data_IF_883783904852
#
_entry.id   IF_883783904852
#
_cell.length_a   1.000
_cell.length_b   1.000
_cell.length_c   1.000
_cell.angle_alpha   90.00
_cell.angle_beta   90.00
_cell.angle_gamma   90.00
#
_symmetry.space_group_name_H-M   'P 1'
#
loop_
_entity.id
_entity.type
_entity.pdbx_description
1 polymer ?
#
# COMPACT_ATOMS: atom_id res chain seq x y z
N UNK A 1 14.96 -0.86 1.45
CA UNK A 1 13.65 -0.71 1.24
C UNK A 1 12.75 -1.43 2.41
N UNK A 2 12.09 0.11 2.53
CA UNK A 2 10.98 0.17 3.58
C UNK A 2 10.01 0.57 3.05
N UNK A 3 8.79 0.31 3.48
CA UNK A 3 7.26 -0.23 3.07
C UNK A 3 6.70 1.00 3.11
N UNK A 4 6.38 1.87 1.91
CA UNK A 4 5.99 3.36 2.42
C UNK A 4 4.43 2.73 2.50
N UNK A 5 3.36 3.91 3.27
CA UNK A 5 2.41 4.50 2.90
C UNK A 5 1.64 4.59 1.47
N UNK A 6 0.51 3.90 0.71
CA UNK A 6 0.13 3.85 -0.08
C UNK A 6 -0.41 5.29 -0.50
N UNK A 7 -0.89 6.42 0.29
CA UNK A 7 -1.88 7.34 0.89
C UNK A 7 -2.02 7.82 1.96
N UNK A 8 -1.82 9.18 1.73
CA UNK A 8 -2.01 10.02 3.12
C UNK A 8 -3.35 9.69 3.81
N UNK A 9 -4.59 9.62 3.23
CA UNK A 9 -5.38 8.61 4.16
C UNK A 9 -5.40 7.63 4.74
N UNK A 10 -4.43 6.84 4.20
CA UNK A 10 -4.33 5.33 4.90
C UNK A 10 -3.14 5.74 5.66
N UNK A 11 -2.09 6.55 5.29
CA UNK A 11 -1.12 6.89 6.96
C UNK A 11 -2.15 7.64 8.03
N UNK A 12 -3.21 8.79 8.13
CA UNK A 12 -3.43 9.20 9.09
C UNK A 12 -4.86 8.65 9.82
N UNK A 13 -5.23 7.37 9.34
CA UNK A 13 -5.77 6.25 9.73
C UNK A 13 -5.05 5.14 10.74
N UNK A 14 -3.89 5.13 10.08
CA UNK A 14 -2.92 4.03 10.84
C UNK A 14 -2.83 4.91 11.76
N UNK A 15 -2.23 6.22 12.08
CA UNK A 15 -1.54 7.02 12.90
C UNK A 15 -2.83 7.25 14.36
N UNK A 16 -3.68 7.24 13.75
CA UNK A 16 -5.30 7.71 14.95
C UNK A 16 -6.23 6.66 14.56
N UNK A 17 -5.87 5.33 15.27
CA UNK A 17 -7.28 4.42 14.55
C UNK A 17 -8.20 4.57 15.60
N UNK A 18 -8.39 5.34 16.61
CA UNK A 18 -9.55 5.98 17.49
C UNK A 18 -10.23 6.66 16.51
N UNK A 19 -11.53 6.13 16.15
CA UNK A 19 -12.80 6.82 15.52
C UNK A 19 -13.07 8.12 16.40
N UNK A 20 -13.26 8.38 17.26
CA UNK A 20 -13.52 9.40 18.15
C UNK A 20 -12.29 10.31 18.24
N UNK A 21 -11.21 10.34 17.39
CA UNK A 21 -10.50 11.01 17.25
C UNK A 21 -10.50 12.31 16.39
N UNK A 22 -10.42 12.96 16.60
CA UNK A 22 -10.77 14.34 15.06
C UNK A 22 -9.16 14.41 14.25
N UNK A 23 -8.43 13.56 14.30
CA UNK A 23 -7.43 14.04 13.62
C UNK A 23 -7.27 12.95 12.66
N UNK A 24 -7.97 11.79 13.05
CA UNK A 24 -8.45 10.64 12.09
C UNK A 24 -8.95 10.82 10.66
N UNK A 25 -9.16 12.28 10.90
CA UNK A 25 -10.66 12.69 9.66
C UNK A 25 -9.45 13.84 9.13
N UNK A 26 -8.53 14.75 9.27
CA UNK A 26 -7.51 15.63 8.71
C UNK A 26 -6.69 15.01 7.59
N UNK A 27 -7.28 14.25 6.91
CA UNK A 27 -6.32 13.54 5.88
C UNK A 27 -6.47 14.74 4.54
N UNK A 28 -7.48 15.19 4.66
CA UNK A 28 -8.31 15.98 3.50
C UNK A 28 -7.63 17.37 3.73
N UNK A 29 -7.62 18.10 4.65
CA UNK A 29 -6.73 19.63 5.08
C UNK A 29 -4.87 19.10 4.58
N UNK A 30 -4.62 18.39 4.15
CA UNK A 30 -3.00 18.00 3.68
C UNK A 30 -3.00 18.41 2.37
N UNK A 31 -4.52 18.45 1.43
CA UNK A 31 -4.40 18.26 0.18
C UNK A 31 -3.08 18.10 -0.87
N UNK A 32 -2.63 16.86 -0.33
CA UNK A 32 -2.00 15.87 -0.82
C UNK A 32 -2.73 14.86 -1.67
N UNK A 33 -2.13 14.99 -3.20
CA UNK A 33 -3.05 13.80 -4.26
C UNK A 33 -2.18 12.83 -4.33
N UNK A 34 -1.38 12.50 -2.86
CA UNK A 34 -0.66 11.54 -2.94
C UNK A 34 -1.99 10.18 -2.29
N UNK A 35 -2.28 8.79 -3.27
CA UNK A 35 -2.82 8.07 -3.35
C UNK A 35 -2.10 6.87 -4.55
N UNK A 36 -1.00 5.94 -4.27
CA UNK A 36 -0.66 5.25 -5.57
C UNK A 36 -1.70 4.50 -5.89
N UNK A 37 -2.58 3.48 -4.83
CA UNK A 37 -3.23 2.51 -5.65
C UNK A 37 -4.86 3.56 -6.20
N UNK A 38 -5.09 4.36 -5.56
CA UNK A 38 -6.06 5.24 -6.52
C UNK A 38 -5.56 5.63 -7.92
N UNK A 39 -4.27 5.82 -8.13
CA UNK A 39 -3.90 6.13 -9.52
C UNK A 39 -3.39 5.10 -9.99
N UNK A 40 -3.06 3.93 -9.45
CA UNK A 40 -2.83 2.92 -10.46
C UNK A 40 -4.28 2.29 -10.64
N UNK A 41 -5.49 1.95 -10.05
CA UNK A 41 -6.78 1.93 -10.68
C UNK A 41 -7.69 2.87 -11.33
N UNK A 42 -6.97 4.44 -11.26
CA UNK A 42 -7.72 5.01 -12.23
C UNK A 42 -7.01 5.27 -13.65
N UNK A 43 -6.35 5.01 -14.00
CA UNK A 43 -5.05 4.72 -14.64
C UNK A 43 -5.87 4.00 -16.44
N UNK A 44 -5.30 5.04 -17.31
CA UNK A 44 -5.63 4.78 -18.95
C UNK A 44 -5.24 3.69 -19.33
N UNK A 45 -5.29 2.45 -19.99
CA UNK A 45 -5.24 1.12 -20.41
C UNK A 45 -3.75 1.59 -21.52
N UNK A 46 -3.38 2.82 -22.29
CA UNK A 46 -2.41 3.12 -23.36
C UNK A 46 -1.54 4.71 -22.61
N UNK A 47 -1.90 4.77 -20.96
CA UNK A 47 -0.94 5.63 -20.70
C UNK A 47 0.57 5.06 -19.99
N UNK A 48 1.45 5.86 -19.92
CA UNK A 48 3.03 5.34 -19.03
C UNK A 48 2.74 5.11 -17.78
N UNK A 49 1.87 4.95 -17.23
CA UNK A 49 1.64 4.38 -15.92
C UNK A 49 1.14 3.19 -15.79
N UNK A 50 0.46 2.91 -16.70
CA UNK A 50 -0.02 1.43 -17.08
C UNK A 50 1.01 0.57 -17.69
N UNK A 51 1.77 1.11 -18.92
CA UNK A 51 2.75 0.42 -18.84
C UNK A 51 3.94 -0.06 -18.06
N UNK A 52 3.98 1.09 -17.17
CA UNK A 52 4.97 0.60 -15.77
C UNK A 52 4.17 -0.35 -14.83
N UNK A 53 3.45 -0.14 -14.63
CA UNK A 53 2.32 -0.76 -14.04
C UNK A 53 2.73 -2.16 -13.68
N UNK A 54 2.26 -2.92 -15.21
CA UNK A 54 2.39 -3.95 -15.67
C UNK A 54 4.12 -4.72 -15.83
N UNK A 55 5.03 -3.92 -15.02
CA UNK A 55 6.34 -4.44 -14.60
C UNK A 55 6.63 -4.25 -13.06
N UNK A 56 5.71 -3.79 -12.60
CA UNK A 56 5.81 -3.17 -11.45
C UNK A 56 5.77 -4.44 -10.32
N UNK A 57 6.34 -4.96 -9.43
CA UNK A 57 6.50 -5.52 -8.10
C UNK A 57 6.43 -4.60 -6.59
N UNK A 58 4.81 -5.01 -6.20
CA UNK A 58 4.62 -4.76 -4.94
C UNK A 58 5.31 -5.56 -3.91
N UNK A 59 6.55 -5.00 -2.84
CA UNK A 59 6.55 -5.78 -1.87
C UNK A 59 5.85 -5.15 -0.75
N UNK A 60 5.60 -6.08 0.16
CA UNK A 60 4.57 -5.58 1.53
C UNK A 60 5.84 -6.41 2.59
N UNK A 61 5.73 -6.18 4.08
CA UNK A 61 6.00 -6.96 4.79
C UNK A 61 4.72 -7.87 5.88
N UNK A 62 5.07 -9.04 6.12
CA UNK A 62 4.19 -9.72 6.58
C UNK A 62 4.18 -9.08 7.69
N UNK A 63 5.10 -8.90 8.94
CA UNK A 63 5.00 -8.30 10.52
C UNK A 63 5.18 -6.75 10.27
N UNK A 64 4.91 -5.95 8.86
CA UNK A 64 4.98 -4.45 9.67
C UNK A 64 4.32 -3.99 10.56
N UNK A 65 4.93 -3.40 11.74
CA UNK A 65 5.16 -2.63 12.70
C UNK A 65 4.28 -1.32 12.35
N UNK A 66 4.93 -0.43 11.28
CA UNK A 66 4.58 1.05 11.18
C UNK A 66 3.26 1.02 10.17
N UNK A 67 3.44 -0.06 9.05
CA UNK A 67 1.98 0.38 7.73
C UNK A 67 1.49 -0.83 8.10
N UNK A 68 0.19 -0.97 8.74
CA UNK A 68 -0.45 -1.56 8.28
C UNK A 68 -0.90 -2.17 7.28
N UNK A 69 -1.07 -3.71 6.52
CA UNK A 69 -1.09 -4.36 5.43
C UNK A 69 -2.69 -3.78 4.94
N UNK A 70 -3.57 -3.65 5.56
CA UNK A 70 -4.89 -3.08 5.22
C UNK A 70 -4.77 -1.51 4.73
N UNK A 71 -4.13 -0.91 4.82
CA UNK A 71 -3.66 0.52 4.42
C UNK A 71 -2.72 0.32 2.74
N UNK A 72 -1.85 -0.88 2.73
CA UNK A 72 -1.45 -1.06 1.45
C UNK A 72 -2.72 -1.94 0.35
N UNK A 73 -4.29 -1.65 0.79
CA UNK A 73 -5.24 -2.54 -0.38
C UNK A 73 -5.36 -3.67 -0.22
N UNK A 74 -4.61 -4.30 0.60
CA UNK A 74 -4.58 -5.76 0.30
C UNK A 74 -6.31 -6.14 1.58
N UNK A 75 -7.15 -7.39 0.64
CA UNK A 75 -7.91 -7.76 1.66
C UNK A 75 -7.70 -8.77 2.99
N UNK A 76 -7.74 -7.48 3.87
CA UNK A 76 -7.88 -8.77 5.30
C UNK A 76 -8.74 -8.82 6.35
N UNK A 77 -9.85 -9.55 6.41
CA UNK A 77 -10.32 -10.37 6.59
C UNK A 77 -11.80 -9.50 7.66
N UNK A 78 -11.48 -8.13 8.31
CA UNK A 78 -12.15 -7.15 8.92
C UNK A 78 -12.38 -5.90 7.86
N UNK A 79 -11.16 -5.48 6.94
CA UNK A 79 -11.36 -4.60 5.84
C UNK A 79 -11.75 -4.88 4.75
N UNK A 80 -12.48 -4.48 3.26
CA UNK A 80 -12.48 -5.30 2.73
C UNK A 80 -11.79 -3.85 1.44
N UNK A 81 -10.27 -4.27 1.62
CA UNK A 81 -9.18 -3.18 1.06
C UNK A 81 -10.05 -3.70 -0.67
N UNK A 82 -9.85 -2.33 -1.46
CA UNK A 82 -10.85 -2.50 -2.74
C UNK A 82 -9.33 -3.50 -3.63
N UNK A 83 -9.66 -5.07 -4.16
CA UNK A 83 -8.77 -5.71 -4.61
C UNK A 83 -8.58 -5.17 -5.80
N UNK A 84 -7.09 -5.07 -5.55
CA UNK A 84 -6.40 -4.98 -7.09
C UNK A 84 -6.50 -5.91 -7.76
N UNK A 85 -7.22 -5.79 -9.24
CA UNK A 85 -7.18 -6.73 -10.20
C UNK A 85 -5.91 -7.28 -10.73
N UNK A 86 -5.90 -8.58 -10.51
CA UNK A 86 -4.20 -9.26 -10.55
C UNK A 86 -3.18 -9.12 -12.12
N UNK A 87 -4.44 -8.48 -12.75
CA UNK A 87 -3.09 -8.42 -14.12
C UNK A 87 -2.34 -6.98 -14.25
N UNK A 88 -2.00 -6.06 -13.42
CA UNK A 88 -1.57 -5.15 -13.76
C UNK A 88 -0.18 -4.60 -12.47
N UNK A 89 -0.54 -5.50 -11.54
CA UNK A 89 0.89 -4.86 -10.79
C UNK A 89 0.85 -6.22 -9.68
N UNK A 90 2.51 -6.81 -9.81
CA UNK A 90 2.39 -8.39 -9.12
C UNK A 90 2.94 -7.44 -7.51
N UNK A 91 2.06 -8.68 -6.74
CA UNK A 91 2.44 -8.56 -5.26
C UNK A 91 3.09 -9.48 -4.71
N UNK A 92 4.41 -9.46 -3.66
CA UNK A 92 4.64 -10.23 -3.00
C UNK A 92 4.99 -9.47 -1.80
N UNK A 93 4.53 -10.79 -0.68
CA UNK A 93 4.45 -10.58 0.87
C UNK A 93 5.78 -11.11 1.22
N UNK A 94 6.45 -10.51 2.06
CA UNK A 94 7.70 -11.06 2.51
C UNK A 94 7.57 -11.28 3.63
N UNK A 95 7.38 -12.81 3.71
CA UNK A 95 7.06 -13.82 5.12
C UNK A 95 8.20 -13.10 6.30
N UNK A 96 7.55 -12.65 7.26
CA UNK A 96 8.22 -12.51 8.52
C UNK A 96 9.20 -10.97 9.02
N UNK A 97 8.97 -10.55 7.49
CA UNK A 97 9.69 -9.08 7.61
C UNK A 97 9.24 -8.17 8.51
N UNK A 98 9.95 -7.35 9.36
CA UNK A 98 9.46 -5.51 9.80
C UNK A 98 9.71 -4.96 8.60
N UNK A 99 8.97 -3.72 9.24
CA UNK A 99 9.31 -2.48 8.22
C UNK A 99 10.40 -2.51 7.63
N UNK A 100 11.56 -2.23 8.88
CA UNK A 100 12.42 -2.30 8.46
C UNK A 100 14.11 -3.49 7.74
N UNK A 101 13.44 -4.16 8.19
CA UNK A 101 13.92 -5.73 7.74
C UNK A 101 13.66 -6.37 6.58
N UNK A 102 12.77 -5.89 5.77
CA UNK A 102 12.47 -6.21 4.55
C UNK A 102 13.40 -6.30 3.46
N UNK A 103 14.59 -5.53 3.21
CA UNK A 103 15.96 -5.92 2.88
C UNK A 103 16.33 -6.65 2.96
N UNK A 104 16.38 -7.35 4.02
CA UNK A 104 17.49 -8.30 4.42
C UNK A 104 16.53 -9.40 3.62
N UNK A 105 15.75 -9.99 3.69
CA UNK A 105 15.04 -10.85 2.87
C UNK A 105 15.56 -11.09 1.42
N UNK A 106 15.35 -12.22 0.85
CA UNK A 106 15.90 -12.55 -0.81
C UNK A 106 14.41 -13.16 -1.22
N UNK A 107 13.30 -12.90 -0.69
CA UNK A 107 12.09 -13.59 -1.34
C UNK A 107 12.22 -13.25 -2.87
N UNK A 108 12.06 -11.44 -2.83
CA UNK A 108 11.68 -10.86 -3.99
C UNK A 108 12.68 -10.83 -5.30
N UNK A 109 13.85 -11.97 -5.16
CA UNK A 109 14.85 -12.46 -6.19
C UNK A 109 14.37 -13.89 -6.54
N UNK A 110 13.13 -14.47 -6.29
CA UNK A 110 13.05 -15.71 -6.85
C UNK A 110 11.72 -15.45 -7.61
N UNK A 111 11.30 -14.32 -7.97
CA UNK A 111 10.05 -14.26 -8.54
C UNK A 111 10.50 -13.61 -9.73
#
# INVERSE_FOLDING_TARGET
LENPFSSIGGMVRALYPQRWLPYRYLAPLAMGRWDALAAVRGMRLKSLLARLASGALVLLSEKDEAVPTYSLGLPTGDYPGPAVTEDSCRQLVIRGALHEHTWLHRQWAME
#
